data_IF_287116283724
#
_entry.id   IF_287116283724
#
_cell.length_a   1.000
_cell.length_b   1.000
_cell.length_c   1.000
_cell.angle_alpha   90.00
_cell.angle_beta   90.00
_cell.angle_gamma   90.00
#
_symmetry.space_group_name_H-M   'P 1'
#
loop_
_entity.id
_entity.type
_entity.pdbx_description
1 polymer ?
#
# COMPACT_ATOMS: atom_id res chain seq x y z
N UNK A 1 -27.37 -25.04 -8.94
CA UNK A 1 -27.41 -24.44 -11.05
C UNK A 1 -28.54 -24.63 -11.51
N UNK A 2 -29.43 -25.83 -10.78
CA UNK A 2 -30.77 -25.70 -11.42
C UNK A 2 -31.77 -24.91 -11.44
N UNK A 3 -31.69 -24.25 -10.41
CA UNK A 3 -33.00 -23.27 -10.25
C UNK A 3 -32.55 -21.63 -11.38
N UNK A 4 -31.25 -21.39 -10.95
CA UNK A 4 -30.85 -20.51 -12.31
C UNK A 4 -30.97 -21.21 -13.94
N UNK A 5 -30.81 -22.58 -14.37
CA UNK A 5 -30.87 -22.95 -15.37
C UNK A 5 -32.76 -22.83 -15.42
N UNK A 6 -33.04 -22.74 -14.71
CA UNK A 6 -34.82 -22.92 -14.92
C UNK A 6 -35.32 -21.66 -14.65
N UNK A 7 -34.64 -20.93 -14.17
CA UNK A 7 -35.15 -19.26 -14.01
C UNK A 7 -34.68 -18.22 -15.76
N UNK A 8 -33.56 -18.71 -15.81
CA UNK A 8 -33.20 -18.56 -17.40
C UNK A 8 -33.39 -18.89 -18.62
N UNK A 9 -34.31 -20.63 -18.15
CA UNK A 9 -34.79 -20.96 -19.75
C UNK A 9 -36.66 -20.51 -19.30
N UNK A 10 -36.96 -20.21 -18.20
CA UNK A 10 -38.49 -18.86 -17.95
C UNK A 10 -38.09 -17.86 -18.76
N UNK A 11 -37.23 -17.36 -18.44
CA UNK A 11 -37.10 -15.98 -19.45
C UNK A 11 -36.80 -16.22 -21.19
N UNK A 12 -36.93 -17.30 -21.19
CA UNK A 12 -36.38 -17.55 -23.18
C UNK A 12 -34.59 -17.39 -23.34
N UNK A 13 -33.74 -17.09 -22.62
CA UNK A 13 -32.43 -16.65 -22.65
C UNK A 13 -31.75 -17.50 -21.88
N UNK A 14 -30.54 -18.14 -22.44
CA UNK A 14 -29.29 -19.09 -22.61
C UNK A 14 -28.39 -18.02 -21.55
N UNK A 15 -27.78 -18.60 -20.28
CA UNK A 15 -26.69 -18.16 -19.43
C UNK A 15 -25.39 -17.79 -20.51
N UNK A 16 -25.09 -18.08 -21.63
CA UNK A 16 -24.13 -18.10 -22.54
C UNK A 16 -24.11 -16.82 -23.31
N UNK A 17 -25.67 -16.41 -23.67
CA UNK A 17 -25.94 -15.03 -24.00
C UNK A 17 -25.52 -14.02 -23.68
N UNK A 18 -24.68 -13.02 -24.51
CA UNK A 18 -24.21 -11.49 -23.88
C UNK A 18 -25.20 -10.39 -23.24
N UNK A 19 -24.99 -10.16 -22.13
CA UNK A 19 -26.23 -9.05 -20.78
C UNK A 19 -26.25 -8.01 -22.51
N UNK A 20 -27.13 -7.72 -23.17
CA UNK A 20 -27.86 -6.33 -23.38
C UNK A 20 -28.96 -5.62 -22.51
N UNK A 21 -29.48 -5.78 -22.22
CA UNK A 21 -29.96 -5.34 -21.18
C UNK A 21 -29.76 -5.10 -19.64
N UNK A 22 -30.38 -4.17 -18.83
CA UNK A 22 -29.82 -4.37 -17.62
C UNK A 22 -30.84 -5.47 -16.50
N UNK A 23 -31.74 -5.67 -17.31
CA UNK A 23 -32.66 -6.77 -16.42
C UNK A 23 -31.82 -8.10 -16.64
N UNK A 24 -30.98 -8.08 -17.96
CA UNK A 24 -30.84 -9.83 -17.73
C UNK A 24 -29.34 -9.93 -17.01
N UNK A 25 -28.78 -8.65 -16.25
CA UNK A 25 -28.05 -9.15 -15.06
C UNK A 25 -28.40 -9.66 -13.91
N UNK A 26 -29.97 -9.30 -13.77
CA UNK A 26 -30.44 -9.59 -12.53
C UNK A 26 -30.84 -11.16 -12.38
N UNK A 27 -31.31 -11.90 -13.82
CA UNK A 27 -30.62 -13.45 -14.18
C UNK A 27 -29.86 -13.84 -13.62
N UNK A 28 -28.59 -13.16 -13.62
CA UNK A 28 -27.34 -13.62 -13.20
C UNK A 28 -26.90 -13.55 -11.52
N UNK A 29 -27.95 -13.06 -10.64
CA UNK A 29 -27.55 -12.81 -9.86
C UNK A 29 -28.07 -14.20 -8.67
N UNK A 30 -28.68 -15.19 -8.92
CA UNK A 30 -28.83 -16.39 -8.23
C UNK A 30 -27.65 -17.23 -8.67
N UNK A 31 -27.04 -17.11 -9.79
CA UNK A 31 -25.78 -18.09 -9.93
C UNK A 31 -24.36 -17.34 -9.24
N UNK A 32 -24.36 -16.17 -9.44
CA UNK A 32 -23.38 -15.22 -8.59
C UNK A 32 -23.59 -15.46 -6.94
N UNK A 33 -24.28 -15.90 -6.48
CA UNK A 33 -24.87 -15.97 -5.16
C UNK A 33 -24.09 -17.33 -4.62
N UNK A 34 -24.36 -18.39 -5.60
CA UNK A 34 -23.93 -19.45 -5.53
C UNK A 34 -22.56 -19.99 -5.31
N UNK A 35 -21.80 -19.33 -6.54
CA UNK A 35 -20.42 -19.46 -6.65
C UNK A 35 -19.97 -18.82 -5.69
N UNK A 36 -19.92 -17.83 -6.07
CA UNK A 36 -19.26 -16.28 -4.34
C UNK A 36 -19.74 -16.10 -3.33
N UNK A 37 -20.83 -16.44 -3.15
CA UNK A 37 -21.63 -16.14 -1.88
C UNK A 37 -21.50 -14.82 -1.02
N UNK A 38 -21.66 -13.80 0.06
CA UNK A 38 -21.74 -12.54 0.02
C UNK A 38 -20.54 -12.24 0.61
N UNK A 39 -19.67 -13.35 1.53
CA UNK A 39 -18.37 -13.33 2.54
C UNK A 39 -17.16 -14.27 1.65
N UNK A 40 -17.34 -14.85 0.87
CA UNK A 40 -16.34 -15.00 0.07
C UNK A 40 -15.04 -14.40 -0.18
N UNK A 41 -14.94 -12.92 -0.88
CA UNK A 41 -14.05 -12.39 -0.62
C UNK A 41 -13.58 -11.95 0.54
N UNK A 42 -14.30 -11.94 1.75
CA UNK A 42 -13.36 -11.56 2.77
C UNK A 42 -12.41 -13.46 3.38
N UNK A 43 -13.07 -13.94 3.10
CA UNK A 43 -12.29 -15.43 3.82
C UNK A 43 -11.26 -15.65 2.08
N UNK A 44 -11.76 -15.83 1.35
CA UNK A 44 -10.31 -15.91 0.15
C UNK A 44 -9.27 -14.59 0.32
N UNK A 45 -9.42 -13.69 0.62
CA UNK A 45 -8.77 -12.60 1.03
C UNK A 45 -7.70 -12.66 2.28
N UNK A 46 -8.32 -13.66 3.36
CA UNK A 46 -7.54 -13.91 4.45
C UNK A 46 -6.63 -15.05 4.61
N UNK A 47 -7.40 -16.10 3.53
CA UNK A 47 -6.48 -17.21 3.29
C UNK A 47 -5.26 -16.75 2.62
N UNK A 48 -5.39 -15.91 1.37
CA UNK A 48 -4.57 -15.59 0.92
C UNK A 48 -3.17 -14.78 1.41
N UNK A 49 -4.02 -14.03 2.53
CA UNK A 49 -2.97 -13.16 3.65
C UNK A 49 -2.00 -14.57 4.43
N UNK A 50 -2.38 -15.83 4.94
CA UNK A 50 -2.40 -16.63 5.59
C UNK A 50 -1.27 -17.36 4.80
N UNK A 51 -1.34 -17.90 3.95
CA UNK A 51 -0.60 -18.55 2.64
C UNK A 51 0.21 -18.25 1.59
N UNK A 52 -0.08 -16.76 1.29
CA UNK A 52 1.04 -16.54 0.44
C UNK A 52 2.09 -15.08 1.16
N UNK A 53 0.60 -14.18 1.56
CA UNK A 53 1.88 -12.78 2.06
C UNK A 53 2.20 -12.97 3.57
N UNK A 54 1.95 -13.58 4.22
CA UNK A 54 2.73 -14.18 5.28
C UNK A 54 4.19 -14.40 4.90
N UNK A 55 4.40 -15.30 4.16
CA UNK A 55 5.50 -15.50 3.74
C UNK A 55 6.81 -14.97 2.43
N UNK A 56 5.94 -14.03 1.69
CA UNK A 56 6.63 -12.89 1.14
C UNK A 56 7.35 -11.55 2.17
N UNK A 57 6.33 -11.26 3.25
CA UNK A 57 6.56 -10.48 4.22
C UNK A 57 8.00 -11.23 5.03
N UNK A 58 7.88 -12.66 5.18
CA UNK A 58 8.88 -13.18 6.09
C UNK A 58 9.91 -13.15 5.15
N UNK A 59 10.03 -13.34 3.91
CA UNK A 59 11.27 -13.37 2.74
C UNK A 59 12.01 -12.26 2.54
N UNK A 60 10.89 -10.78 2.78
CA UNK A 60 11.69 -9.38 2.25
C UNK A 60 12.07 -9.04 3.22
N UNK A 61 12.11 -9.58 4.63
CA UNK A 61 13.03 -9.18 6.45
C UNK A 61 13.79 -10.41 6.38
N UNK A 62 14.23 -10.97 6.00
CA UNK A 62 14.76 -12.60 5.70
C UNK A 62 16.21 -12.48 6.77
N UNK A 63 16.13 -11.56 7.02
CA UNK A 63 18.07 -11.49 7.69
C UNK A 63 18.00 -10.26 8.72
N UNK A 64 17.87 -10.06 9.90
CA UNK A 64 18.47 -9.23 10.92
C UNK A 64 20.11 -9.16 11.21
N UNK A 65 20.67 -8.01 11.29
CA UNK A 65 22.15 -8.17 11.47
C UNK A 65 22.09 -7.48 12.79
N UNK A 66 23.12 -6.97 13.97
CA UNK A 66 22.84 -6.65 14.94
C UNK A 66 24.35 -5.42 14.56
N UNK A 67 24.22 -4.10 15.04
CA UNK A 67 25.45 -2.82 14.82
C UNK A 67 26.60 -2.94 15.08
N UNK A 68 25.76 -3.68 16.39
CA UNK A 68 26.82 -4.23 17.81
C UNK A 68 28.15 -5.27 17.40
N UNK A 69 27.53 -6.24 16.94
CA UNK A 69 28.27 -7.23 16.71
C UNK A 69 27.67 -8.00 15.02
N UNK A 70 28.70 -7.42 14.18
CA UNK A 70 28.83 -7.75 12.79
C UNK A 70 28.67 -9.44 12.35
N UNK A 71 28.86 -9.73 13.34
CA UNK A 71 28.75 -11.39 13.47
C UNK A 71 27.56 -12.15 13.44
N UNK A 72 26.68 -11.54 14.23
CA UNK A 72 25.61 -11.94 14.87
C UNK A 72 24.58 -11.32 13.13
N UNK A 73 23.85 -12.87 13.32
CA UNK A 73 22.56 -12.50 12.04
C UNK A 73 21.71 -13.64 13.01
N UNK A 74 20.08 -12.90 12.69
CA UNK A 74 19.17 -14.05 12.49
C UNK A 74 18.53 -13.67 11.81
N UNK A 75 18.38 -15.30 10.97
CA UNK A 75 17.29 -15.46 10.21
C UNK A 75 16.31 -16.50 9.86
N UNK A 76 15.44 -15.57 9.28
CA UNK A 76 14.15 -16.65 9.13
C UNK A 76 14.11 -17.45 8.46
N UNK A 77 13.45 -18.39 7.83
CA UNK A 77 13.63 -19.45 7.30
C UNK A 77 11.98 -20.04 6.42
N UNK A 78 11.45 -19.94 7.48
CA UNK A 78 9.95 -20.23 7.24
C UNK A 78 8.74 -20.09 8.12
N UNK A 79 7.75 -19.71 7.96
CA UNK A 79 6.44 -18.87 8.60
C UNK A 79 5.14 -19.95 8.33
N UNK A 80 4.76 -20.51 9.61
CA UNK A 80 3.13 -21.02 9.55
C UNK A 80 2.23 -20.74 10.75
N UNK A 81 1.05 -20.73 10.39
CA UNK A 81 0.05 -20.74 11.24
C UNK A 81 -0.69 -21.72 11.51
N UNK A 82 -0.78 -22.03 12.89
CA UNK A 82 -1.49 -23.40 13.20
C UNK A 82 -3.19 -23.30 13.21
N UNK A 83 -3.80 -24.48 13.77
CA UNK A 83 -5.37 -24.11 14.20
C UNK A 83 -5.54 -23.68 15.37
N UNK A 84 -6.53 -22.86 15.46
CA UNK A 84 -7.03 -22.19 16.76
C UNK A 84 -6.92 -23.19 18.18
N UNK A 85 -6.21 -23.23 19.07
CA UNK A 85 -5.93 -23.43 19.92
C UNK A 85 -6.56 -23.10 21.37
N UNK A 86 -6.16 -23.60 22.75
CA UNK A 86 -6.45 -23.11 24.51
C UNK A 86 -4.81 -22.70 24.63
N UNK A 87 -4.95 -21.53 25.44
CA UNK A 87 -3.59 -21.33 26.07
C UNK A 87 -3.49 -22.36 26.75
N UNK A 88 -3.77 -22.61 27.62
CA UNK A 88 -3.86 -23.55 28.52
C UNK A 88 -2.94 -24.43 27.96
N UNK A 89 -1.87 -24.78 28.88
CA UNK A 89 -0.51 -25.85 28.52
C UNK A 89 -1.22 -27.16 29.29
N UNK A 90 -1.89 -27.49 30.44
CA UNK A 90 -2.53 -28.82 30.97
C UNK A 90 -3.60 -29.10 30.20
N UNK A 91 -3.99 -28.54 29.42
CA UNK A 91 -5.07 -29.11 28.29
C UNK A 91 -4.70 -29.96 27.84
N UNK A 92 -5.90 -31.42 28.20
CA UNK A 92 -5.64 -32.66 27.07
C UNK A 92 -6.22 -32.39 25.96
N UNK A 93 -7.19 -31.45 25.66
CA UNK A 93 -7.51 -31.41 24.17
C UNK A 93 -7.49 -29.54 24.10
N UNK A 94 -6.63 -29.63 23.18
CA UNK A 94 -6.73 -27.98 22.69
C UNK A 94 -7.09 -27.44 22.04
N UNK A 95 -7.64 -27.75 20.58
CA UNK A 95 -8.74 -27.76 19.85
C UNK A 95 -9.97 -26.57 21.04
N UNK A 96 -10.39 -25.78 20.16
CA UNK A 96 -11.35 -24.39 20.47
C UNK A 96 -12.63 -24.24 19.83
N UNK A 97 -13.40 -24.27 19.71
CA UNK A 97 -14.51 -23.57 19.04
C UNK A 97 -14.22 -22.37 19.35
N UNK A 98 -15.61 -21.34 17.81
CA UNK A 98 -15.87 -20.23 18.12
C UNK A 98 -17.13 -20.18 19.09
N UNK A 99 -17.98 -21.27 19.23
CA UNK A 99 -18.99 -20.94 20.06
C UNK A 99 -18.25 -20.73 21.78
N UNK A 100 -17.58 -21.57 22.27
CA UNK A 100 -16.85 -21.68 23.82
C UNK A 100 -15.69 -20.61 23.43
N UNK A 101 -15.35 -19.98 22.62
CA UNK A 101 -14.92 -18.76 22.55
C UNK A 101 -15.70 -17.30 23.30
N UNK A 102 -16.85 -17.74 22.09
CA UNK A 102 -18.38 -16.80 22.76
C UNK A 102 -18.14 -16.22 24.03
N UNK A 103 -18.77 -18.09 24.75
CA UNK A 103 -19.13 -17.98 26.14
C UNK A 103 -18.16 -17.42 26.75
N UNK A 104 -17.04 -18.11 26.71
CA UNK A 104 -15.68 -17.77 27.93
C UNK A 104 -14.61 -16.22 27.43
N UNK A 105 -15.38 -15.74 26.34
CA UNK A 105 -14.75 -13.93 26.44
C UNK A 105 -13.24 -13.94 26.03
N UNK A 106 -12.74 -15.47 25.23
CA UNK A 106 -11.71 -15.67 24.84
C UNK A 106 -11.41 -15.14 23.27
N UNK A 107 -10.55 -15.04 22.67
CA UNK A 107 -9.79 -14.70 21.48
C UNK A 107 -9.62 -15.83 20.07
N UNK A 108 -10.64 -16.20 19.39
CA UNK A 108 -10.33 -17.32 18.50
C UNK A 108 -9.07 -17.20 17.89
N UNK A 109 -8.12 -17.80 18.41
CA UNK A 109 -7.29 -17.31 17.68
C UNK A 109 -5.88 -18.63 17.57
N UNK A 110 -4.43 -18.48 16.63
CA UNK A 110 -3.99 -19.61 16.35
C UNK A 110 -2.14 -19.05 17.04
N UNK A 111 -1.95 -19.98 16.86
CA UNK A 111 0.03 -19.54 17.21
C UNK A 111 0.55 -19.67 15.92
N UNK A 112 1.10 -18.17 15.80
CA UNK A 112 2.31 -18.25 14.15
C UNK A 112 3.54 -18.79 14.82
N UNK A 113 3.98 -19.61 14.14
CA UNK A 113 5.34 -20.28 14.00
C UNK A 113 6.21 -20.11 13.53
N UNK A 114 7.19 -19.59 13.21
CA UNK A 114 8.78 -19.41 12.50
C UNK A 114 9.67 -20.35 12.85
N UNK A 115 10.67 -20.70 11.91
CA UNK A 115 12.01 -21.21 11.53
C UNK A 115 13.06 -20.48 11.50
N UNK A 116 13.65 -19.91 12.59
CA UNK A 116 14.83 -19.63 12.90
C UNK A 116 16.22 -19.94 12.66
N UNK A 117 17.09 -19.60 12.03
CA UNK A 117 18.42 -19.59 12.45
C UNK A 117 18.92 -18.22 12.67
N UNK A 118 20.15 -18.40 13.48
CA UNK A 118 21.40 -17.76 14.41
C UNK A 118 22.54 -17.93 14.81
N UNK A 119 23.32 -17.14 14.88
CA UNK A 119 24.76 -17.21 15.13
C UNK A 119 25.13 -17.22 16.76
N UNK A 120 25.47 -18.19 17.28
CA UNK A 120 26.05 -17.80 18.66
C UNK A 120 27.42 -18.38 18.48
N UNK A 121 28.35 -17.28 19.63
CA UNK A 121 29.47 -18.07 19.32
C UNK A 121 30.21 -18.65 18.32
N UNK A 122 30.11 -18.26 17.40
CA UNK A 122 30.71 -18.59 15.60
C UNK A 122 30.07 -19.80 15.32
N UNK A 123 28.87 -20.24 16.10
CA UNK A 123 28.35 -21.62 15.93
C UNK A 123 27.42 -21.14 15.07
N UNK A 124 26.45 -22.00 14.26
CA UNK A 124 24.84 -22.18 13.74
C UNK A 124 24.03 -22.74 14.43
N UNK A 125 22.86 -22.40 14.93
CA UNK A 125 22.00 -22.56 16.00
C UNK A 125 20.41 -22.69 15.06
N UNK A 126 19.75 -23.29 14.59
CA UNK A 126 18.57 -23.68 14.03
C UNK A 126 17.47 -24.40 15.21
N UNK A 127 16.31 -23.36 15.08
CA UNK A 127 15.41 -23.92 15.63
C UNK A 127 13.92 -23.85 14.79
N UNK A 128 13.01 -24.91 15.15
CA UNK A 128 12.03 -25.10 14.48
C UNK A 128 10.71 -24.72 15.07
N UNK A 129 9.74 -24.38 14.65
CA UNK A 129 8.37 -24.22 15.09
C UNK A 129 8.36 -23.24 16.46
N UNK A 130 9.37 -22.36 16.19
CA UNK A 130 9.59 -20.97 17.58
C UNK A 130 8.02 -19.98 17.84
N UNK A 131 7.10 -19.98 18.51
CA UNK A 131 5.60 -19.41 18.70
C UNK A 131 6.22 -18.13 18.59
N UNK A 132 5.98 -16.85 17.56
CA UNK A 132 6.25 -15.45 17.86
C UNK A 132 5.22 -14.82 18.39
N UNK A 133 3.86 -15.35 18.36
CA UNK A 133 2.54 -14.89 18.78
C UNK A 133 1.40 -15.27 18.60
N UNK A 134 0.17 -14.85 18.41
CA UNK A 134 -1.27 -15.15 17.85
C UNK A 134 -2.04 -14.73 17.16
N UNK A 135 -2.88 -15.21 15.68
CA UNK A 135 -3.54 -14.64 14.98
C UNK A 135 -4.63 -14.61 15.64
N UNK A 136 -6.14 -13.64 15.22
CA UNK A 136 -6.99 -14.71 15.80
C UNK A 136 -7.37 -14.92 14.31
N UNK A 137 -8.07 -15.85 13.91
CA UNK A 137 -8.30 -16.70 12.70
C UNK A 137 -9.99 -16.77 12.39
N UNK A 138 -10.05 -16.16 11.18
CA UNK A 138 -11.45 -15.71 10.66
C UNK A 138 -12.30 -16.92 10.51
N UNK A 139 -13.78 -16.95 10.77
CA UNK A 139 -14.89 -18.21 10.47
C UNK A 139 -14.68 -18.45 9.16
N UNK A 140 -14.78 -20.01 9.00
CA UNK A 140 -14.70 -21.13 8.10
C UNK A 140 -13.43 -20.29 6.92
N UNK A 141 -12.61 -20.01 7.34
CA UNK A 141 -11.16 -20.11 6.50
C UNK A 141 -10.58 -21.13 6.88
N UNK A 142 -9.40 -21.29 6.22
CA UNK A 142 -8.98 -22.81 5.52
C UNK A 142 -8.30 -23.17 7.24
N UNK A 143 -8.02 -22.03 8.12
CA UNK A 143 -7.26 -22.59 9.25
C UNK A 143 -8.47 -22.41 10.45
N UNK A 144 -9.61 -22.38 9.95
CA UNK A 144 -10.85 -22.19 10.86
C UNK A 144 -11.41 -24.25 11.51
N UNK A 145 -11.28 -24.62 12.40
CA UNK A 145 -11.86 -25.54 12.29
C UNK A 145 -13.42 -26.15 11.67
N UNK A 146 -14.10 -24.85 11.46
CA UNK A 146 -15.54 -24.80 10.98
C UNK A 146 -15.77 -25.09 9.25
N UNK A 147 -14.11 -24.99 8.53
CA UNK A 147 -13.78 -25.35 7.30
C UNK A 147 -14.23 -26.55 6.90
N UNK A 148 -15.33 -26.45 5.91
CA UNK A 148 -15.48 -28.10 5.05
C UNK A 148 -16.40 -29.03 6.18
N UNK A 149 -16.99 -28.52 7.22
CA UNK A 149 -17.40 -29.29 7.86
C UNK A 149 -18.99 -29.73 7.53
N UNK A 150 -19.69 -30.96 7.80
CA UNK A 150 -20.78 -30.69 7.33
C UNK A 150 -22.23 -30.07 8.37
N UNK A 151 -23.64 -29.92 8.17
CA UNK A 151 -24.23 -29.30 8.74
C UNK A 151 -24.22 -30.23 10.14
N UNK A 152 -24.30 -31.03 10.49
CA UNK A 152 -24.55 -32.40 11.45
C UNK A 152 -22.95 -32.25 12.43
N UNK A 153 -22.01 -31.96 11.71
CA UNK A 153 -20.71 -31.64 12.41
C UNK A 153 -20.91 -30.21 12.97
N UNK A 154 -21.35 -29.44 12.31
CA UNK A 154 -21.86 -27.38 12.76
C UNK A 154 -22.76 -27.83 13.56
N UNK A 155 -23.59 -28.52 13.66
CA UNK A 155 -24.67 -28.57 14.81
C UNK A 155 -24.14 -29.38 16.23
N UNK A 156 -22.80 -30.22 16.13
CA UNK A 156 -22.29 -30.77 17.58
C UNK A 156 -21.25 -29.96 18.15
N UNK A 157 -20.98 -28.93 16.90
CA UNK A 157 -20.52 -27.82 18.22
C UNK A 157 -21.22 -26.47 18.02
N UNK A 158 -22.28 -26.64 18.12
CA UNK A 158 -22.88 -25.61 18.41
C UNK A 158 -23.24 -24.47 17.35
N UNK A 159 -22.77 -24.76 16.13
CA UNK A 159 -22.56 -23.67 15.45
C UNK A 159 -23.61 -23.54 14.29
N UNK A 160 -23.92 -22.52 13.64
CA UNK A 160 -25.45 -22.12 13.11
C UNK A 160 -24.43 -22.74 11.55
N UNK A 161 -25.25 -23.78 10.78
CA UNK A 161 -24.70 -23.74 9.35
C UNK A 161 -25.57 -22.82 8.57
N UNK A 162 -25.85 -22.13 8.54
CA UNK A 162 -26.23 -20.32 8.10
C UNK A 162 -25.52 -19.21 8.27
N UNK A 163 -24.70 -19.99 9.50
CA UNK A 163 -23.35 -18.58 9.26
C UNK A 163 -22.65 -18.64 8.25
N UNK A 164 -22.32 -17.89 7.58
CA UNK A 164 -21.62 -17.00 6.14
C UNK A 164 -19.88 -17.38 6.62
N UNK A 165 -19.78 -17.22 8.19
CA UNK A 165 -18.61 -16.70 8.47
C UNK A 165 -17.93 -15.24 8.03
N UNK A 166 -16.35 -15.48 7.71
CA UNK A 166 -15.48 -13.90 7.30
C UNK A 166 -15.80 -13.27 8.65
N UNK A 167 -15.99 -13.46 9.68
CA UNK A 167 -15.34 -12.77 10.85
C UNK A 167 -14.69 -13.26 11.81
N UNK A 168 -14.46 -12.16 12.85
CA UNK A 168 -13.51 -12.79 13.85
C UNK A 168 -14.30 -12.69 15.43
N UNK A 169 -13.70 -13.93 15.95
CA UNK A 169 -13.97 -13.57 17.55
C UNK A 169 -12.80 -12.99 18.50
N UNK A 170 -13.18 -11.84 18.98
CA UNK A 170 -12.26 -11.57 19.63
C UNK A 170 -13.02 -11.06 21.11
N UNK A 171 -12.07 -11.71 22.59
CA UNK A 171 -12.50 -11.86 23.71
C UNK A 171 -14.25 -11.65 23.86
N UNK A 172 -14.42 -12.68 22.88
CA UNK A 172 -15.95 -13.00 22.92
C UNK A 172 -16.92 -12.20 22.36
N UNK A 173 -16.45 -11.28 21.19
CA UNK A 173 -17.24 -10.56 20.48
C UNK A 173 -16.74 -10.50 19.08
N UNK A 174 -17.72 -10.95 18.12
CA UNK A 174 -17.81 -10.98 16.85
C UNK A 174 -17.08 -9.52 16.27
N UNK A 175 -16.07 -9.62 15.66
CA UNK A 175 -15.69 -8.05 15.18
C UNK A 175 -15.67 -8.70 13.22
N UNK A 176 -15.81 -7.63 12.52
CA UNK A 176 -15.52 -7.62 11.29
C UNK A 176 -14.43 -6.74 10.86
N UNK A 177 -13.66 -6.97 9.92
CA UNK A 177 -12.42 -5.84 9.15
C UNK A 177 -13.39 -5.55 8.09
N UNK A 178 -13.48 -3.64 8.05
CA UNK A 178 -14.57 -3.56 6.98
C UNK A 178 -13.50 -2.79 5.95
N UNK A 179 -14.12 -3.53 5.05
CA UNK A 179 -13.29 -3.01 3.48
C UNK A 179 -13.13 -1.66 3.57
N UNK A 180 -11.77 -1.02 3.64
CA UNK A 180 -11.23 0.17 2.93
C UNK A 180 -11.25 0.67 1.62
N UNK A 181 -12.30 1.42 0.97
CA UNK A 181 -11.96 2.30 -0.30
C UNK A 181 -10.70 3.38 0.21
N UNK A 182 -9.98 3.40 -1.07
CA UNK A 182 -9.09 4.71 -0.78
C UNK A 182 -8.15 4.43 -2.74
N UNK A 183 -7.71 5.97 -2.55
CA UNK A 183 -7.29 6.34 -4.01
C UNK A 183 -5.67 4.88 -4.46
N UNK A 184 -5.88 4.87 -5.40
CA UNK A 184 -4.12 4.28 -5.80
C UNK A 184 -2.96 4.88 -5.43
N UNK A 185 -2.22 4.11 -4.76
CA UNK A 185 -1.32 4.77 -4.29
C UNK A 185 0.11 4.89 -5.35
N UNK A 186 0.89 5.58 -5.12
CA UNK A 186 1.86 5.63 -6.22
C UNK A 186 1.57 5.79 -7.33
N UNK A 187 0.67 6.40 -7.83
CA UNK A 187 -0.28 6.84 -8.83
C UNK A 187 -0.10 8.50 -9.09
N UNK A 188 0.78 9.18 -10.15
CA UNK A 188 0.02 10.29 -10.97
C UNK A 188 -1.59 10.30 -10.80
N UNK A 189 -2.38 11.69 -10.12
CA UNK A 189 -3.43 12.00 -10.36
C UNK A 189 -3.72 13.55 -10.74
N UNK A 190 -3.88 13.58 -11.55
CA UNK A 190 -4.17 15.18 -12.55
C UNK A 190 -5.79 16.10 -12.44
N UNK A 191 -5.81 16.75 -11.37
CA UNK A 191 -6.86 17.89 -10.78
C UNK A 191 -7.23 19.31 -11.80
N UNK A 192 -8.04 19.59 -11.66
CA UNK A 192 -8.32 21.05 -12.28
C UNK A 192 -9.36 21.40 -11.08
N UNK A 193 -8.62 22.76 -10.18
CA UNK A 193 -9.55 23.78 -9.65
C UNK A 193 -9.66 24.67 -10.51
N UNK A 194 -11.35 24.93 -11.24
CA UNK A 194 -11.60 25.69 -11.97
C UNK A 194 -12.07 26.84 -10.79
N UNK A 195 -12.01 27.09 -10.10
CA UNK A 195 -12.27 28.48 -9.31
C UNK A 195 -11.01 28.92 -8.92
N UNK A 196 -9.77 28.61 -8.72
CA UNK A 196 -8.84 29.02 -8.37
C UNK A 196 -8.43 28.79 -9.44
N UNK A 197 -8.38 28.57 -10.98
CA UNK A 197 -7.75 28.48 -12.46
C UNK A 197 -6.26 27.67 -11.80
N UNK A 198 -6.20 26.62 -10.93
CA UNK A 198 -5.14 25.99 -10.47
C UNK A 198 -5.15 24.25 -10.88
N UNK A 199 -4.32 24.27 -11.97
CA UNK A 199 -4.21 22.40 -12.04
C UNK A 199 -2.81 21.83 -11.42
N UNK A 200 -3.13 20.71 -10.49
CA UNK A 200 -2.23 20.30 -9.90
C UNK A 200 -2.36 18.80 -10.12
N UNK A 201 -1.06 18.15 -10.00
CA UNK A 201 -0.77 16.81 -10.18
C UNK A 201 0.01 15.95 -8.70
N UNK A 202 -1.45 15.20 -8.24
CA UNK A 202 -0.69 14.58 -6.82
C UNK A 202 -0.61 13.16 -7.04
N UNK A 203 0.60 12.71 -6.45
CA UNK A 203 1.21 11.60 -5.91
C UNK A 203 0.64 11.45 -4.33
N UNK A 204 0.36 10.32 -4.43
CA UNK A 204 0.51 9.47 -2.54
C UNK A 204 1.53 8.60 -2.64
N UNK A 205 2.45 9.09 -2.62
CA UNK A 205 3.91 7.88 -2.24
C UNK A 205 3.81 7.49 -1.29
N UNK A 206 3.69 6.13 -1.19
CA UNK A 206 3.42 5.05 -0.04
C UNK A 206 4.80 3.98 -0.33
N UNK A 207 5.62 3.62 0.60
CA UNK A 207 6.39 2.81 1.01
C UNK A 207 5.83 2.05 2.34
N UNK A 208 6.33 0.66 2.79
CA UNK A 208 6.30 0.10 3.99
C UNK A 208 6.76 1.22 4.88
N UNK A 209 7.64 2.20 5.20
CA UNK A 209 8.21 2.72 6.21
C UNK A 209 7.49 4.31 6.48
N UNK A 210 7.17 4.95 4.97
CA UNK A 210 6.54 5.71 5.08
C UNK A 210 5.46 6.40 4.23
N UNK A 211 4.71 7.19 4.05
CA UNK A 211 3.02 8.02 3.51
C UNK A 211 3.47 9.11 3.12
N UNK A 212 3.79 9.86 1.96
CA UNK A 212 3.67 11.39 1.94
C UNK A 212 2.72 11.55 1.02
N UNK A 213 2.77 13.10 0.63
CA UNK A 213 2.11 13.46 -0.55
C UNK A 213 2.57 14.42 -0.95
N UNK A 214 2.98 14.36 -2.35
CA UNK A 214 3.92 15.55 -3.14
C UNK A 214 2.45 15.91 -4.33
N UNK A 215 2.79 17.56 -4.57
CA UNK A 215 1.95 17.63 -5.52
C UNK A 215 2.65 18.49 -6.15
N UNK A 216 2.64 18.86 -7.41
CA UNK A 216 2.86 19.40 -8.77
C UNK A 216 2.18 20.35 -9.20
N UNK A 217 1.96 21.68 -9.15
CA UNK A 217 0.60 22.90 -8.86
C UNK A 217 1.19 23.77 -9.73
N UNK A 218 0.36 24.37 -10.64
CA UNK A 218 0.25 25.79 -10.95
C UNK A 218 -0.19 26.89 -10.10
N UNK A 219 0.54 28.30 -10.23
CA UNK A 219 0.75 29.49 -9.80
C UNK A 219 0.82 30.19 -10.91
N UNK A 220 -0.14 31.58 -11.52
CA UNK A 220 -0.21 32.17 -12.24
C UNK A 220 1.07 32.25 -13.54
N UNK A 221 0.86 30.95 -13.95
CA UNK A 221 1.28 30.59 -15.28
C UNK A 221 3.05 29.56 -14.78
N UNK A 222 2.99 29.48 -13.56
CA UNK A 222 4.29 28.83 -12.93
C UNK A 222 4.34 27.70 -12.07
N UNK A 223 5.03 26.56 -12.54
CA UNK A 223 4.90 25.50 -11.88
C UNK A 223 5.78 25.34 -10.29
N UNK A 224 5.24 24.97 -9.49
CA UNK A 224 5.95 24.38 -8.03
C UNK A 224 5.66 23.05 -7.38
N UNK A 225 6.68 22.60 -7.07
CA UNK A 225 6.75 21.13 -6.40
C UNK A 225 6.00 21.62 -4.46
N UNK A 226 5.41 21.08 -4.14
CA UNK A 226 4.39 21.50 -3.06
C UNK A 226 4.67 20.24 -1.86
N UNK A 227 5.52 20.13 -0.78
CA UNK A 227 5.19 18.90 0.23
C UNK A 227 5.34 19.69 1.51
N UNK A 228 4.69 18.54 2.27
CA UNK A 228 4.64 18.75 4.02
C UNK A 228 5.91 18.65 4.74
N UNK A 229 7.03 18.82 4.28
CA UNK A 229 8.56 19.13 4.35
C UNK A 229 8.96 20.12 4.31
N UNK A 230 8.49 20.81 3.35
CA UNK A 230 9.03 22.02 2.94
C UNK A 230 7.96 23.36 3.46
N UNK A 231 8.32 24.54 3.95
CA UNK A 231 7.80 25.55 3.97
C UNK A 231 6.74 26.13 2.97
N UNK A 232 7.31 26.56 2.02
CA UNK A 232 7.15 26.88 0.58
C UNK A 232 7.38 26.26 -0.58
N UNK A 233 6.49 26.77 -1.73
CA UNK A 233 6.38 25.37 -2.60
C UNK A 233 7.74 26.02 -3.57
N UNK A 234 8.60 25.48 -3.68
CA UNK A 234 9.48 25.69 -4.88
C UNK A 234 9.58 25.24 -6.01
N UNK A 235 9.84 25.96 -6.74
CA UNK A 235 9.86 26.24 -8.48
C UNK A 235 10.39 25.17 -9.02
N UNK A 236 10.02 24.40 -10.05
CA UNK A 236 9.94 23.17 -10.54
C UNK A 236 11.66 23.12 -11.44
N UNK A 237 12.20 24.17 -11.81
CA UNK A 237 13.25 24.12 -12.51
C UNK A 237 14.13 24.41 -11.30
N UNK A 238 14.03 24.39 -10.14
CA UNK A 238 15.44 24.78 -9.03
C UNK A 238 15.33 23.16 -8.33
N UNK A 239 13.90 22.41 -8.67
CA UNK A 239 14.02 20.94 -8.51
C UNK A 239 15.23 20.38 -9.28
N UNK A 240 14.71 20.41 -10.87
CA UNK A 240 15.54 19.74 -11.27
C UNK A 240 16.99 19.81 -11.82
N UNK A 241 17.25 21.06 -10.93
CA UNK A 241 19.10 21.46 -10.98
C UNK A 241 19.22 20.37 -9.96
N UNK A 242 18.73 20.62 -8.70
CA UNK A 242 19.04 19.61 -7.27
C UNK A 242 19.32 18.24 -7.60
N UNK A 243 18.32 17.66 -8.55
CA UNK A 243 18.18 16.22 -9.20
C UNK A 243 19.55 16.21 -9.88
N UNK A 244 19.86 17.18 -10.38
CA UNK A 244 21.24 16.85 -11.22
C UNK A 244 21.19 17.17 -12.41
N UNK A 245 20.09 17.89 -13.13
CA UNK A 245 19.91 18.24 -14.34
C UNK A 245 20.11 20.01 -14.22
N UNK A 246 21.50 20.41 -14.72
CA UNK A 246 21.69 21.75 -15.10
C UNK A 246 21.59 22.68 -16.73
N UNK A 247 21.18 21.47 -17.11
CA UNK A 247 20.96 22.35 -18.65
C UNK A 247 19.40 22.59 -18.78
N UNK A 248 19.17 23.84 -19.37
CA UNK A 248 17.68 23.98 -19.99
C UNK A 248 17.08 24.19 -20.75
N UNK A 249 17.88 23.63 -21.64
CA UNK A 249 17.79 22.72 -23.16
C UNK A 249 17.38 21.15 -22.51
N UNK A 250 17.96 20.71 -21.76
CA UNK A 250 17.21 19.02 -21.16
C UNK A 250 16.32 18.91 -20.41
N UNK A 251 16.25 20.14 -19.67
CA UNK A 251 15.02 19.98 -18.31
C UNK A 251 13.77 20.41 -19.38
N UNK A 252 13.69 21.23 -20.62
CA UNK A 252 12.91 21.57 -21.39
C UNK A 252 12.54 19.93 -22.41
N UNK A 253 13.30 19.78 -23.07
CA UNK A 253 13.49 18.23 -23.93
C UNK A 253 12.31 17.29 -23.08
N UNK A 254 13.41 17.30 -21.62
CA UNK A 254 12.29 16.23 -20.83
C UNK A 254 11.09 16.27 -20.37
N UNK A 255 10.43 17.48 -20.31
CA UNK A 255 9.05 17.90 -19.58
C UNK A 255 8.06 18.03 -21.17
N UNK A 256 8.60 18.83 -22.53
CA UNK A 256 7.80 19.40 -23.49
C UNK A 256 8.06 17.96 -24.78
N UNK A 257 9.34 17.29 -24.70
CA UNK A 257 10.00 16.62 -25.78
C UNK A 257 10.12 17.52 -27.22
N UNK A 258 9.20 16.93 -27.77
CA UNK A 258 9.46 17.54 -29.19
C UNK A 258 7.84 18.42 -29.58
N UNK A 259 7.32 18.90 -28.62
CA UNK A 259 6.35 19.53 -28.62
C UNK A 259 6.06 21.03 -28.38
N UNK A 260 5.94 21.58 -29.65
CA UNK A 260 6.41 23.37 -29.07
C UNK A 260 5.65 23.83 -28.35
N UNK A 261 4.32 23.92 -28.54
CA UNK A 261 2.97 24.52 -27.32
C UNK A 261 3.53 24.09 -25.66
N UNK A 262 3.98 22.87 -25.46
CA UNK A 262 4.43 22.30 -24.25
C UNK A 262 5.43 22.94 -23.76
N UNK A 263 6.78 23.45 -24.60
CA UNK A 263 7.75 24.30 -24.86
C UNK A 263 7.46 25.28 -24.56
N UNK A 264 6.78 26.21 -25.33
CA UNK A 264 6.60 27.47 -25.36
C UNK A 264 6.03 27.58 -23.51
N UNK A 265 4.63 26.60 -23.18
CA UNK A 265 4.11 27.20 -22.02
C UNK A 265 5.37 26.71 -20.66
N UNK A 266 6.03 26.08 -20.87
CA UNK A 266 7.37 25.66 -19.87
C UNK A 266 8.64 26.72 -19.90
N UNK A 267 8.57 27.82 -20.66
CA UNK A 267 9.83 28.27 -21.25
C UNK A 267 9.50 29.53 -20.06
N UNK A 268 9.00 30.09 -19.61
CA UNK A 268 8.48 30.95 -18.58
C UNK A 268 9.04 30.55 -17.20
N UNK A 269 8.79 29.00 -16.90
CA UNK A 269 9.42 28.92 -16.04
C UNK A 269 11.24 28.77 -15.56
N UNK A 270 11.70 28.05 -16.52
CA UNK A 270 13.02 28.85 -16.98
C UNK A 270 13.74 30.06 -16.83
N UNK A 271 12.76 31.27 -17.34
CA UNK A 271 13.40 32.10 -17.23
C UNK A 271 12.96 33.02 -15.50
N UNK A 272 11.92 32.07 -14.98
CA UNK A 272 11.77 32.74 -13.35
C UNK A 272 13.14 32.11 -12.76
N UNK A 273 13.59 30.55 -12.57
CA UNK A 273 14.72 30.40 -11.90
C UNK A 273 15.58 30.78 -12.48
N UNK A 274 16.12 31.24 -13.79
CA UNK A 274 16.92 32.83 -13.95
C UNK A 274 16.75 33.40 -12.86
N UNK A 275 15.92 34.24 -13.06
CA UNK A 275 15.64 35.59 -12.21
C UNK A 275 15.81 35.29 -10.36
N UNK A 276 15.95 34.46 -10.40
CA UNK A 276 16.06 34.02 -8.81
C UNK A 276 18.25 33.17 -8.63
N UNK A 277 18.93 33.99 -9.45
CA UNK A 277 20.02 33.00 -10.21
C UNK A 277 20.81 31.81 -9.50
N UNK A 278 19.79 30.96 -9.42
CA UNK A 278 20.07 29.56 -9.32
C UNK A 278 20.37 28.89 -10.24
N UNK A 279 21.83 28.36 -10.64
CA UNK A 279 22.43 27.70 -12.08
C UNK A 279 23.18 26.43 -11.60
N UNK A 280 23.29 26.71 -10.53
CA UNK A 280 24.13 25.20 -10.41
C UNK A 280 23.98 24.11 -9.24
N UNK A 281 24.06 23.09 -9.02
CA UNK A 281 22.88 21.80 -8.30
C UNK A 281 23.41 22.14 -6.86
N UNK A 282 24.84 22.53 -6.62
CA UNK A 282 24.88 22.87 -5.34
C UNK A 282 24.15 24.51 -4.58
N UNK A 283 24.00 25.29 -5.41
CA UNK A 283 23.10 26.66 -5.10
C UNK A 283 21.44 25.71 -5.43
N UNK A 284 21.18 25.09 -6.26
CA UNK A 284 19.87 24.61 -5.61
C UNK A 284 19.35 23.71 -4.84
N UNK A 285 20.32 23.10 -3.92
CA UNK A 285 19.86 22.23 -2.85
C UNK A 285 20.44 23.15 -2.08
N UNK A 286 21.03 24.14 -1.57
CA UNK A 286 21.14 25.68 -0.56
C UNK A 286 19.65 26.71 -0.78
N UNK A 287 19.41 26.28 -1.52
CA UNK A 287 17.76 27.11 -2.05
C UNK A 287 17.31 26.12 -1.27
N UNK A 288 17.20 25.01 -1.32
CA UNK A 288 16.20 23.82 -1.13
C UNK A 288 16.11 23.58 0.39
N UNK A 289 17.27 23.49 0.81
CA UNK A 289 17.65 23.34 2.26
C UNK A 289 17.45 24.27 3.30
N UNK A 290 18.04 25.71 2.90
CA UNK A 290 16.55 26.81 3.37
C UNK A 290 15.62 26.90 4.04
N UNK A 291 14.67 25.94 2.91
CA UNK A 291 13.06 25.76 3.12
C UNK A 291 12.63 24.48 3.53
N UNK A 292 13.36 23.70 3.48
CA UNK A 292 13.85 22.21 4.39
C UNK A 292 13.08 22.59 6.52
N UNK A 293 11.71 22.30 6.26
CA UNK A 293 11.38 22.30 7.74
C UNK A 293 12.27 21.10 8.43
N UNK A 294 13.07 21.21 9.18
CA UNK A 294 14.12 20.49 10.15
C UNK A 294 13.14 19.76 11.25
N UNK A 295 13.28 18.12 10.69
CA UNK A 295 12.54 17.78 11.78
C UNK A 295 13.77 17.57 13.05
N UNK A 296 13.06 17.51 13.94
CA UNK A 296 14.04 17.67 15.13
C UNK A 296 14.27 15.88 15.24
N UNK A 297 15.57 15.47 14.63
CA UNK A 297 15.96 14.04 15.50
C UNK A 297 16.86 14.79 16.31
N UNK A 298 16.73 13.45 17.51
CA UNK A 298 17.77 14.16 18.89
C UNK A 298 18.98 14.66 18.53
N UNK A 299 19.72 15.23 19.50
CA UNK A 299 21.07 15.64 19.99
C UNK A 299 22.23 14.75 18.78
N UNK A 300 22.15 15.90 17.96
CA UNK A 300 23.01 14.75 16.45
C UNK A 300 23.99 16.07 15.96
N UNK A 301 25.10 15.90 15.32
CA UNK A 301 25.56 17.18 14.47
C UNK A 301 25.05 17.51 13.43
N UNK A 302 25.05 18.77 13.81
CA UNK A 302 23.99 19.76 12.29
C UNK A 302 24.82 19.39 11.01
N UNK A 303 23.96 18.84 10.30
CA UNK A 303 24.32 18.97 8.72
C UNK A 303 23.95 19.65 8.19
N UNK A 304 24.51 19.85 6.88
CA UNK A 304 24.81 21.39 6.08
C UNK A 304 22.76 21.29 5.38
N UNK A 305 23.16 22.56 5.12
CA UNK A 305 21.34 22.82 4.55
C UNK A 305 21.48 21.82 3.31
N UNK A 306 22.61 21.58 2.50
CA UNK A 306 22.45 21.11 1.32
C UNK A 306 22.40 19.88 1.26
N UNK A 307 22.93 18.72 2.22
CA UNK A 307 23.02 18.09 3.22
C UNK A 307 21.53 17.02 3.50
N UNK A 308 20.95 18.11 4.53
CA UNK A 308 19.14 17.86 4.45
C UNK A 308 18.39 17.94 3.31
N UNK A 309 18.87 18.82 2.23
CA UNK A 309 18.07 18.79 1.34
C UNK A 309 18.02 17.47 0.55
N UNK A 310 19.39 17.02 0.09
CA UNK A 310 19.34 15.60 -0.65
C UNK A 310 18.60 14.71 0.15
N UNK A 311 18.81 14.90 1.15
CA UNK A 311 18.09 13.31 2.00
C UNK A 311 17.07 13.94 1.87
N UNK A 312 16.08 14.74 1.82
CA UNK A 312 14.47 14.83 1.80
C UNK A 312 14.47 14.55 -0.26
N UNK A 313 15.28 15.35 -0.96
CA UNK A 313 14.89 15.01 -1.89
C UNK A 313 14.76 13.05 -2.18
N UNK A 314 15.72 12.30 -1.80
CA UNK A 314 15.95 11.21 -1.69
C UNK A 314 15.42 9.88 -1.40
N UNK A 315 14.60 10.90 0.48
CA UNK A 315 14.05 9.30 1.01
C UNK A 315 12.36 9.95 1.72
N UNK A 316 12.00 11.36 1.56
CA UNK A 316 10.46 11.63 1.29
C UNK A 316 10.05 12.31 0.28
N UNK A 317 10.73 12.44 -0.37
CA UNK A 317 9.88 13.68 -1.60
C UNK A 317 9.08 11.99 -2.71
N UNK A 318 8.58 11.76 -2.88
CA UNK A 318 8.03 10.73 -3.92
C UNK A 318 8.88 9.56 -3.56
N UNK A 319 9.22 8.73 -2.00
CA UNK A 319 9.76 7.99 -1.39
C UNK A 319 9.57 6.40 -2.26
N UNK A 320 8.43 6.18 -2.88
CA UNK A 320 8.45 5.14 -3.76
C UNK A 320 9.08 5.01 -5.17
N UNK A 321 9.65 6.40 -5.54
CA UNK A 321 11.06 6.12 -6.53
C UNK A 321 12.50 5.94 -5.48
N UNK A 322 13.22 4.85 -5.65
CA UNK A 322 13.96 4.83 -5.24
C UNK A 322 15.44 5.31 -5.74
N UNK A 323 16.20 5.79 -4.83
CA UNK A 323 17.67 6.42 -5.56
C UNK A 323 18.82 5.66 -4.90
N UNK A 324 19.16 5.02 -5.84
CA UNK A 324 20.47 3.93 -6.04
C UNK A 324 21.45 4.44 -5.90
N UNK A 325 22.53 4.96 -4.92
CA UNK A 325 23.88 5.51 -5.77
C UNK A 325 23.89 6.70 -5.91
N UNK A 326 22.78 8.00 -5.31
CA UNK A 326 23.05 8.93 -5.25
C UNK A 326 22.16 9.38 -7.02
N UNK A 327 21.54 8.16 -8.06
CA UNK A 327 21.45 8.29 -9.28
C UNK A 327 19.57 8.96 -8.42
N UNK A 328 19.43 10.02 -9.24
CA UNK A 328 18.46 10.48 -9.33
C UNK A 328 17.38 10.80 -10.95
N UNK A 329 17.98 9.77 -11.37
CA UNK A 329 17.61 9.87 -13.10
C UNK A 329 15.99 9.43 -13.13
N UNK A 330 15.44 8.23 -12.02
CA UNK A 330 14.51 7.59 -12.36
C UNK A 330 13.58 8.50 -11.58
N UNK A 331 13.58 9.31 -10.62
CA UNK A 331 13.55 10.46 -9.83
C UNK A 331 12.86 11.37 -10.55
N UNK A 332 13.66 12.08 -11.64
CA UNK A 332 13.84 13.23 -12.38
C UNK A 332 12.36 13.05 -13.12
N UNK A 333 12.97 11.74 -14.44
CA UNK A 333 11.85 11.55 -14.75
C UNK A 333 10.30 11.00 -14.86
N UNK A 334 10.06 10.58 -13.38
CA UNK A 334 8.86 10.83 -12.92
C UNK A 334 8.08 12.20 -12.58
N UNK A 335 9.19 13.21 -12.00
CA UNK A 335 8.73 14.99 -12.05
C UNK A 335 8.54 14.91 -13.37
N UNK A 336 9.27 14.90 -14.24
CA UNK A 336 9.08 15.25 -15.66
C UNK A 336 7.91 15.09 -16.20
N UNK A 337 7.68 13.74 -15.99
CA UNK A 337 6.03 13.12 -16.34
C UNK A 337 4.78 13.83 -15.61
N UNK A 338 5.03 14.14 -14.30
CA UNK A 338 4.03 14.65 -13.53
C UNK A 338 3.77 16.03 -14.09
N UNK A 339 4.87 16.56 -14.47
CA UNK A 339 4.68 18.17 -15.25
C UNK A 339 4.35 17.92 -16.07
N UNK A 340 4.70 17.06 -17.47
CA UNK A 340 3.92 17.21 -18.79
C UNK A 340 2.47 16.75 -18.81
N UNK A 341 1.90 16.05 -17.76
CA UNK A 341 0.38 16.00 -17.24
C UNK A 341 -0.02 17.28 -16.95
N UNK A 342 0.56 17.88 -16.30
CA UNK A 342 -0.17 18.90 -15.71
C UNK A 342 0.13 19.96 -16.85
N UNK A 343 1.01 20.40 -17.90
CA UNK A 343 1.11 20.68 -19.09
C UNK A 343 -0.13 20.50 -20.21
N UNK A 344 -0.45 18.65 -20.26
CA UNK A 344 -1.08 18.35 -21.26
C UNK A 344 -2.58 19.03 -20.71
N UNK A 345 -3.21 19.12 -19.60
CA UNK A 345 -4.51 19.58 -19.04
C UNK A 345 -4.46 20.91 -18.39
N UNK A 346 -3.28 21.64 -18.77
CA UNK A 346 -3.47 23.53 -19.05
C UNK A 346 -4.03 23.40 -20.21
N UNK A 347 -3.70 23.19 -21.40
CA UNK A 347 -3.92 23.08 -22.78
C UNK A 347 -5.78 22.27 -23.27
N UNK A 348 -5.83 21.08 -22.60
CA UNK A 348 -6.71 20.17 -22.45
C UNK A 348 -7.14 20.16 -21.19
N UNK A 349 -8.60 20.55 -20.94
CA UNK A 349 -9.14 20.24 -19.76
C UNK A 349 -9.75 18.87 -19.83
N UNK A 350 -10.30 18.37 -20.31
CA UNK A 350 -11.15 16.87 -20.76
C UNK A 350 -9.61 16.30 -20.35
N UNK A 351 -8.26 15.81 -20.43
CA UNK A 351 -7.90 15.16 -20.01
C UNK A 351 -7.54 15.13 -18.37
N UNK A 352 -8.34 15.76 -17.51
CA UNK A 352 -7.95 16.30 -16.04
C UNK A 352 -9.04 14.75 -15.84
N UNK A 353 -7.94 13.60 -14.69
CA UNK A 353 -8.31 12.57 -13.99
C UNK A 353 -9.52 12.66 -12.94
N UNK A 354 -10.69 11.65 -13.12
CA UNK A 354 -11.62 12.30 -12.11
C UNK A 354 -11.00 11.22 -11.15
N UNK A 355 -11.13 11.38 -9.81
CA UNK A 355 -10.85 11.01 -8.49
C UNK A 355 -11.96 9.61 -8.15
N UNK A 356 -13.77 10.36 -8.79
CA UNK A 356 -14.38 9.06 -8.38
C UNK A 356 -14.87 8.08 -9.12
N UNK A 357 -13.26 8.09 -10.61
CA UNK A 357 -14.02 7.13 -11.46
C UNK A 357 -13.12 5.87 -10.78
N UNK A 358 -14.06 4.70 -10.80
CA UNK A 358 -13.65 3.21 -10.16
C UNK A 358 -12.56 2.65 -10.04
N UNK A 359 -11.84 3.00 -11.72
CA UNK A 359 -10.18 2.73 -11.89
C UNK A 359 -8.93 3.08 -11.20
N UNK A 360 -9.64 4.67 -10.79
CA UNK A 360 -8.54 4.88 -9.78
C UNK A 360 -8.83 4.66 -8.02
N UNK A 361 -9.47 3.54 -7.68
CA UNK A 361 -9.58 3.28 -6.19
C UNK A 361 -9.18 2.13 -5.82
N UNK A 362 -8.74 1.90 -5.34
CA UNK A 362 -8.81 0.42 -4.67
C UNK A 362 -9.39 -0.35 -3.17
N UNK A 363 -10.15 -1.21 -3.16
CA UNK A 363 -10.58 -1.80 -2.05
C UNK A 363 -9.57 -2.83 -1.47
N UNK A 364 -9.39 -2.57 -0.05
CA UNK A 364 -8.19 -3.16 0.58
C UNK A 364 -9.39 -4.00 1.58
N UNK A 365 -8.86 -4.88 1.59
CA UNK A 365 -9.80 -6.00 2.49
C UNK A 365 -8.93 -6.85 3.40
N UNK A 366 -9.69 -7.79 4.38
CA UNK A 366 -9.15 -8.21 5.60
C UNK A 366 -7.60 -8.39 5.44
N UNK A 367 -7.46 -9.71 4.61
CA UNK A 367 -6.00 -9.96 4.22
C UNK A 367 -4.93 -8.92 4.16
N UNK A 368 -5.38 -7.94 3.39
CA UNK A 368 -4.48 -6.83 2.78
C UNK A 368 -4.28 -5.75 4.48
N UNK A 369 -5.08 -5.45 5.11
CA UNK A 369 -5.30 -4.63 6.40
C UNK A 369 -4.38 -5.52 7.31
N UNK A 370 -4.48 -6.95 7.08
CA UNK A 370 -3.59 -7.68 8.06
C UNK A 370 -2.15 -7.59 8.22
N UNK A 371 -1.65 -7.88 6.97
CA UNK A 371 -0.34 -7.72 6.16
C UNK A 371 0.36 -6.33 6.15
N UNK A 372 -0.20 -5.23 6.30
CA UNK A 372 -0.06 -4.42 6.60
C UNK A 372 0.14 -4.11 8.38
N UNK A 373 -0.79 -4.15 8.86
CA UNK A 373 -0.30 -4.52 10.71
C UNK A 373 0.84 -5.30 10.77
N UNK A 374 0.92 -6.87 10.11
CA UNK A 374 1.92 -7.95 10.71
C UNK A 374 3.14 -6.98 10.29
N UNK A 375 3.25 -6.85 9.18
CA UNK A 375 5.06 -5.61 8.45
C UNK A 375 5.19 -4.89 9.12
N UNK A 376 4.12 -3.92 10.19
CA UNK A 376 4.31 -2.93 10.95
C UNK A 376 4.69 -3.14 12.25
N UNK A 377 4.53 -4.90 12.66
CA UNK A 377 4.90 -5.56 14.06
C UNK A 377 6.52 -5.59 14.16
N UNK A 378 6.72 -6.42 12.91
CA UNK A 378 8.13 -6.67 12.33
C UNK A 378 9.52 -5.75 12.69
N UNK A 379 8.42 -4.57 12.20
CA UNK A 379 9.62 -3.54 12.43
C UNK A 379 9.54 -2.66 13.64
N UNK A 380 9.01 -2.88 14.39
CA UNK A 380 8.73 -2.52 15.64
C UNK A 380 9.92 -3.04 16.49
N UNK A 381 9.77 -4.47 16.45
CA UNK A 381 10.73 -5.84 17.16
C UNK A 381 11.87 -5.65 16.75
N UNK A 382 12.63 -4.96 15.80
CA UNK A 382 13.88 -4.90 15.18
C UNK A 382 14.71 -3.80 15.95
#
# INVERSE_FOLDING_TARGET
MDEVMEAAAQAGKSLTEPVKAIEDKWLLLPAYLQVKGLVKQHIDSFNYFVDVDLKNILRANERVTSDIDPKFYLKYTDISVGRPERSDPDAIDRSITPHECRLRDITYSAFIYVDIEYTRGGKIVRRKNVPIGRLPIMLRSNKCWLAGQDDAALARMNECPLDPGGYFVVKGTEKVILVQEQLSKNRIIVEADSRKGIVQASVTSSTHERKSKSYVLTKHGLIYIKHNSLHEDIPIVIVFRALGIQSDKEILQLVAGQDEAYAELFAVNIEKAAKLEVFSRRQALDYIGARVKVMRRGVGLRRSASDEALEVLATVIMAHVPVENGNFRNKTMYIATMVRRVLVCMLDESKVDDRDYVGNKRLELAGQLLALLFLSLIHISE
#
